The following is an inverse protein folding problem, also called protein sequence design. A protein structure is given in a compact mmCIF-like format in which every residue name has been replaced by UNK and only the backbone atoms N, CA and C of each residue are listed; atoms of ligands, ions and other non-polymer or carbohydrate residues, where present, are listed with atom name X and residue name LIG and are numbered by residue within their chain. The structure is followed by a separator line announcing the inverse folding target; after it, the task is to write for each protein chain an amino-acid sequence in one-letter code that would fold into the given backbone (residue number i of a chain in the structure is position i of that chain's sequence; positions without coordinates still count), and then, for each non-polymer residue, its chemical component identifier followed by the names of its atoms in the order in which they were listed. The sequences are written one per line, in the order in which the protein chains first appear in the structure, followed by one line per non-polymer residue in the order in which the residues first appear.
data_IF_817238501443
#
_entry.id   IF_817238501443
#
_cell.length_a   1.000
_cell.length_b   1.000
_cell.length_c   1.000
_cell.angle_alpha   90.00
_cell.angle_beta   90.00
_cell.angle_gamma   90.00
#
_symmetry.space_group_name_H-M   'P 1'
#
loop_
_entity.id
_entity.type
_entity.pdbx_description
1 polymer ?
#
# COMPACT_ATOMS: atom_id res chain seq x y z
N UNK A 1 3.35 -16.96 -23.71
CA UNK A 1 4.75 -16.58 -22.90
C UNK A 1 4.42 -16.97 -21.26
N UNK A 2 5.36 -18.02 -20.96
CA UNK A 2 5.53 -19.02 -19.27
C UNK A 2 6.21 -18.15 -19.26
N UNK A 3 5.95 -17.19 -17.90
CA UNK A 3 6.56 -16.75 -16.70
C UNK A 3 6.73 -17.34 -15.54
N UNK A 4 7.92 -18.12 -15.15
CA UNK A 4 8.05 -18.13 -13.87
C UNK A 4 8.94 -17.50 -12.69
N UNK A 5 7.86 -16.99 -11.76
CA UNK A 5 8.17 -16.10 -11.10
C UNK A 5 8.96 -16.98 -8.98
N UNK A 6 9.61 -16.80 -8.60
CA UNK A 6 9.85 -17.33 -7.70
C UNK A 6 10.17 -16.03 -6.44
N UNK A 7 9.30 -15.47 -5.66
CA UNK A 7 9.00 -14.66 -4.56
C UNK A 7 9.59 -13.34 -5.08
N UNK A 8 8.88 -12.90 -6.19
CA UNK A 8 8.98 -11.49 -7.23
C UNK A 8 8.64 -10.42 -6.58
N UNK A 9 8.21 -10.66 -5.06
CA UNK A 9 7.87 -9.42 -4.08
C UNK A 9 8.48 -8.53 -3.27
N UNK A 10 9.87 -9.98 -3.04
CA UNK A 10 10.56 -9.56 -1.95
C UNK A 10 11.27 -8.11 -2.20
N UNK A 11 11.75 -7.18 -1.23
CA UNK A 11 12.71 -6.75 -1.03
C UNK A 11 12.05 -5.04 -2.56
N UNK A 12 10.58 -5.10 -2.63
CA UNK A 12 10.46 -4.50 -3.53
C UNK A 12 9.49 -3.10 -3.06
N UNK A 13 9.17 -2.27 -3.03
CA UNK A 13 8.45 -0.87 -2.40
C UNK A 13 7.23 -1.40 -3.13
N UNK A 14 6.18 -0.96 -2.37
CA UNK A 14 4.99 -0.28 -2.52
C UNK A 14 4.29 -0.44 -3.74
N UNK A 15 5.26 0.62 -4.11
CA UNK A 15 4.76 1.40 -5.78
C UNK A 15 5.47 0.28 -6.46
N UNK A 16 6.60 -0.45 -6.73
CA UNK A 16 7.03 -1.24 -7.75
C UNK A 16 6.18 -2.76 -7.50
N UNK A 17 5.79 -3.00 -6.21
CA UNK A 17 4.68 -4.06 -5.78
C UNK A 17 3.54 -3.74 -7.19
N UNK A 18 2.87 -2.50 -6.84
CA UNK A 18 2.03 -1.99 -7.78
C UNK A 18 2.32 -2.21 -9.02
N UNK A 19 3.51 -1.68 -9.70
CA UNK A 19 3.91 -1.65 -10.87
C UNK A 19 4.14 -3.11 -11.40
N UNK A 20 4.24 -4.06 -10.79
CA UNK A 20 4.59 -5.43 -11.00
C UNK A 20 3.22 -6.00 -11.19
N UNK A 21 2.29 -5.64 -10.63
CA UNK A 21 0.57 -6.31 -10.50
C UNK A 21 0.16 -5.93 -11.56
N UNK A 22 0.19 -4.59 -11.92
CA UNK A 22 -0.43 -3.93 -13.84
C UNK A 22 0.62 -4.85 -14.60
N UNK A 23 1.62 -4.97 -14.46
CA UNK A 23 2.44 -5.61 -15.28
C UNK A 23 1.75 -7.28 -15.84
N UNK A 24 1.64 -8.06 -14.69
CA UNK A 24 1.34 -9.11 -14.81
C UNK A 24 -0.18 -9.58 -14.79
N UNK A 25 -1.00 -8.58 -14.87
CA UNK A 25 -2.31 -8.46 -14.93
C UNK A 25 -2.66 -7.88 -16.84
N UNK A 26 -1.42 -7.34 -17.15
CA UNK A 26 -2.08 -6.85 -18.58
C UNK A 26 -0.88 -7.58 -19.61
N UNK A 27 -2.16 -8.25 -20.74
CA UNK A 27 -1.82 -9.25 -21.79
C UNK A 27 -2.37 -10.61 -21.34
N UNK A 28 -2.38 -11.56 -22.29
CA UNK A 28 -2.54 -12.81 -22.04
C UNK A 28 -1.17 -13.61 -21.76
N UNK A 29 -0.94 -13.75 -20.62
CA UNK A 29 0.38 -14.55 -20.01
C UNK A 29 0.07 -15.38 -19.12
N UNK A 30 0.84 -16.50 -19.02
CA UNK A 30 0.90 -17.92 -18.42
C UNK A 30 2.04 -16.94 -17.22
N UNK A 31 1.51 -16.97 -16.04
CA UNK A 31 2.32 -16.55 -14.75
C UNK A 31 2.51 -17.91 -13.90
N UNK A 32 3.65 -18.31 -13.35
CA UNK A 32 3.59 -19.25 -12.68
C UNK A 32 4.44 -18.58 -10.94
N UNK A 33 3.94 -18.63 -10.56
CA UNK A 33 4.45 -17.93 -9.22
C UNK A 33 4.32 -18.53 -7.67
N UNK A 34 5.16 -17.82 -7.05
CA UNK A 34 5.36 -18.67 -5.30
C UNK A 34 5.60 -17.10 -5.19
N UNK A 35 5.10 -16.86 -4.04
CA UNK A 35 5.59 -15.39 -2.94
C UNK A 35 4.06 -15.97 -1.62
N UNK A 36 4.68 -14.99 -0.49
CA UNK A 36 4.32 -14.85 0.71
C UNK A 36 3.38 -13.55 0.71
N UNK A 37 2.99 -12.86 -0.56
CA UNK A 37 2.22 -11.39 -0.25
C UNK A 37 0.79 -12.16 -0.55
N UNK A 38 -0.30 -12.08 0.36
CA UNK A 38 -1.72 -12.34 0.39
C UNK A 38 -2.09 -11.31 -0.67
N UNK A 39 -1.63 -9.93 -0.81
CA UNK A 39 -2.79 -8.94 -1.71
C UNK A 39 -2.62 -9.17 -3.24
N UNK A 40 -1.08 -9.65 -2.98
CA UNK A 40 -0.42 -9.68 -4.59
C UNK A 40 -0.94 -11.40 -5.39
N UNK A 41 -1.13 -12.45 -4.20
CA UNK A 41 -1.70 -13.53 -4.54
C UNK A 41 -3.51 -13.36 -4.87
N UNK A 42 -4.07 -12.22 -4.48
CA UNK A 42 -5.30 -11.93 -4.13
C UNK A 42 -5.57 -11.41 -5.32
N UNK A 43 -4.77 -10.52 -5.98
CA UNK A 43 -5.25 -9.74 -7.00
C UNK A 43 -4.49 -10.01 -8.17
N UNK A 44 -4.11 -11.24 -8.25
CA UNK A 44 -3.55 -11.96 -9.77
C UNK A 44 -3.41 -13.33 -9.86
N UNK A 45 -3.80 -14.05 -8.96
CA UNK A 45 -4.17 -15.57 -8.65
C UNK A 45 -5.08 -15.68 -9.29
N UNK A 46 -5.47 -16.66 -10.39
CA UNK A 46 -6.75 -16.85 -10.85
C UNK A 46 -6.82 -18.52 -10.20
N UNK A 47 -5.80 -19.18 -10.22
CA UNK A 47 -5.82 -20.44 -9.49
C UNK A 47 -4.42 -21.19 -8.42
N UNK A 48 -4.87 -20.97 -7.43
CA UNK A 48 -3.75 -21.78 -6.32
C UNK A 48 -3.42 -22.69 -6.60
N UNK A 49 -2.15 -23.61 -6.19
CA UNK A 49 -1.54 -24.94 -5.89
C UNK A 49 -0.82 -25.08 -4.04
N UNK A 50 -1.32 -24.95 -3.41
CA UNK A 50 -1.20 -26.23 -2.46
C UNK A 50 0.07 -27.09 -2.28
N UNK A 51 0.79 -26.82 -1.59
CA UNK A 51 1.38 -28.43 -0.97
C UNK A 51 1.60 -28.55 -0.01
N UNK A 52 0.41 -29.51 0.43
CA UNK A 52 0.38 -29.69 2.08
C UNK A 52 0.96 -31.10 2.37
N UNK A 53 1.56 -32.04 3.14
CA UNK A 53 1.68 -32.97 3.58
C UNK A 53 2.74 -34.09 2.30
N UNK A 54 3.30 -33.01 1.01
CA UNK A 54 3.24 -34.40 -0.10
C UNK A 54 2.48 -34.02 -1.20
N UNK A 55 0.99 -33.89 -0.53
CA UNK A 55 -0.03 -33.71 -1.64
C UNK A 55 -0.48 -32.23 -2.19
N UNK A 56 -0.43 -31.98 -3.38
CA UNK A 56 -0.82 -30.92 -4.25
C UNK A 56 -2.40 -30.91 -4.09
N UNK A 57 -3.18 -29.57 -3.58
CA UNK A 57 -4.29 -29.68 -4.07
C UNK A 57 -4.73 -28.07 -4.68
N UNK A 58 -5.53 -27.83 -5.46
CA UNK A 58 -5.73 -27.15 -6.57
C UNK A 58 -6.64 -26.23 -5.66
N UNK A 59 -6.99 -24.99 -5.70
CA UNK A 59 -8.29 -24.44 -5.99
C UNK A 59 -8.46 -23.31 -7.20
N UNK A 60 -9.34 -23.45 -7.50
CA UNK A 60 -9.72 -22.32 -8.61
C UNK A 60 -10.57 -20.91 -8.10
N UNK A 61 -9.51 -20.15 -7.50
CA UNK A 61 -10.06 -18.29 -7.04
C UNK A 61 -8.63 -18.12 -6.79
N UNK A 62 -9.05 -16.50 -6.19
CA UNK A 62 -8.42 -16.11 -5.48
C UNK A 62 -7.61 -16.62 -4.16
N UNK A 63 -6.74 -15.68 -3.43
CA UNK A 63 -6.30 -16.35 -2.06
C UNK A 63 -7.55 -16.39 -0.99
N UNK A 64 -8.51 -15.50 -1.10
CA UNK A 64 -9.25 -15.62 0.19
C UNK A 64 -10.50 -16.97 -0.12
N UNK A 65 -10.90 -16.90 -1.36
CA UNK A 65 -11.57 -18.37 -1.64
C UNK A 65 -10.65 -19.36 -1.62
N UNK A 66 -9.42 -19.50 -1.74
CA UNK A 66 -8.31 -20.90 -1.15
C UNK A 66 -8.43 -20.73 0.80
N UNK A 67 -8.16 -19.33 1.08
CA UNK A 67 -8.27 -19.63 2.70
C UNK A 67 -9.64 -20.10 3.28
N UNK A 68 -10.73 -20.08 2.54
CA UNK A 68 -11.97 -20.34 2.56
C UNK A 68 -12.38 -21.67 2.96
N UNK A 69 -11.69 -22.32 1.75
CA UNK A 69 -11.76 -23.70 1.19
C UNK A 69 -10.69 -24.59 2.29
N UNK A 70 -10.06 -24.08 2.29
CA UNK A 70 -8.51 -24.44 3.63
C UNK A 70 -9.27 -24.56 4.97
N UNK A 71 -9.79 -23.71 5.46
CA UNK A 71 -10.72 -23.57 6.67
C UNK A 71 -11.65 -25.05 6.80
N UNK A 72 -12.67 -24.94 5.51
CA UNK A 72 -13.77 -26.02 5.27
C UNK A 72 -13.17 -27.32 5.64
N UNK A 73 -11.86 -27.45 4.88
CA UNK A 73 -10.55 -28.72 4.35
C UNK A 73 -10.57 -29.07 6.19
N UNK A 74 -10.20 -28.06 6.60
CA UNK A 74 -9.31 -28.74 7.92
C UNK A 74 -10.40 -28.76 9.35
N UNK A 75 -11.60 -28.02 9.16
CA UNK A 75 -12.73 -28.88 9.95
C UNK A 75 -13.19 -29.63 9.48
N UNK A 76 -13.49 -30.32 8.52
CA UNK A 76 -13.85 -31.46 7.98
C UNK A 76 -12.53 -32.65 8.40
N UNK A 77 -11.16 -32.32 8.49
CA UNK A 77 -10.53 -33.27 8.53
C UNK A 77 -9.98 -33.59 10.09
N UNK A 78 -10.33 -32.09 10.86
CA UNK A 78 -10.64 -32.14 12.57
C UNK A 78 -11.63 -33.12 12.92
N UNK A 79 -12.67 -32.99 12.39
CA UNK A 79 -14.35 -34.01 12.72
C UNK A 79 -13.70 -35.39 12.14
N UNK A 80 -12.78 -35.88 11.10
CA UNK A 80 -12.85 -37.09 10.62
C UNK A 80 -11.62 -37.54 12.08
N UNK A 81 -10.75 -36.94 12.38
CA UNK A 81 -9.43 -37.25 13.03
C UNK A 81 -10.57 -37.51 14.82
N UNK A 82 -11.36 -36.95 15.40
CA UNK A 82 -12.07 -37.01 16.56
C UNK A 82 -12.72 -37.93 16.52
N UNK A 83 -13.23 -38.27 15.12
CA UNK A 83 -13.85 -39.31 15.25
C UNK A 83 -13.26 -40.75 15.11
N UNK A 84 -11.99 -40.59 14.57
CA UNK A 84 -11.33 -42.13 14.30
C UNK A 84 -10.39 -42.10 15.93
N UNK A 85 -10.53 -40.99 16.70
CA UNK A 85 -9.64 -41.18 17.77
C UNK A 85 -11.03 -41.86 18.91
N UNK A 86 -11.95 -41.24 18.78
CA UNK A 86 -13.18 -42.20 19.29
C UNK A 86 -13.04 -43.42 19.08
N UNK A 87 -13.03 -43.55 17.53
CA UNK A 87 -13.19 -45.35 17.22
C UNK A 87 -11.94 -46.22 18.12
N UNK A 88 -11.22 -45.66 17.86
CA UNK A 88 -9.65 -45.77 18.66
C UNK A 88 -9.66 -46.22 19.98
N UNK A 89 -10.13 -44.97 20.76
CA UNK A 89 -10.44 -45.33 22.04
C UNK A 89 -11.34 -46.58 22.44
N UNK A 90 -12.48 -46.75 21.84
CA UNK A 90 -13.45 -47.90 21.92
C UNK A 90 -12.79 -49.41 21.41
N UNK A 91 -11.83 -49.25 20.11
CA UNK A 91 -11.63 -50.38 19.92
C UNK A 91 -10.44 -50.96 21.31
N UNK A 92 -9.64 -49.47 21.97
CA UNK A 92 -8.12 -50.21 22.54
C UNK A 92 -9.00 -50.44 23.67
N UNK A 93 -10.21 -50.02 24.49
CA UNK A 93 -10.91 -50.96 25.44
C UNK A 93 -11.51 -51.93 25.24
N UNK A 94 -11.75 -52.61 24.22
CA UNK A 94 -12.43 -53.69 23.83
C UNK A 94 -10.58 -54.87 23.83
N UNK A 95 -9.73 -54.44 22.84
CA UNK A 95 -8.57 -55.12 23.13
C UNK A 95 -7.94 -54.90 24.35
N UNK A 96 -7.93 -53.86 25.40
CA UNK A 96 -7.84 -54.41 26.86
C UNK A 96 -8.45 -54.97 27.58
N UNK A 97 -9.65 -55.87 27.17
CA UNK A 97 -10.28 -57.31 27.83
C UNK A 97 -10.13 -58.30 27.27
N UNK A 98 -8.55 -58.42 26.10
CA UNK A 98 -7.97 -59.75 25.80
C UNK A 98 -8.80 -60.39 25.45
N UNK A 99 -9.56 -59.76 23.61
CA UNK A 99 -10.40 -60.87 23.51
C UNK A 99 -9.67 -61.99 22.95
N UNK A 100 -10.10 -63.81 22.56
CA UNK A 100 -9.56 -64.84 21.81
C UNK A 100 -9.78 -64.52 20.47
N UNK A 101 -8.63 -64.42 19.86
CA UNK A 101 -8.92 -64.71 18.63
C UNK A 101 -8.79 -66.15 17.89
N UNK A 102 -9.57 -66.91 18.42
CA UNK A 102 -9.83 -68.17 17.69
C UNK A 102 -11.21 -68.08 16.92
N UNK A 103 -11.70 -66.62 16.54
CA UNK A 103 -12.47 -66.75 14.87
C UNK A 103 -12.71 -65.96 14.07
N UNK A 104 -12.94 -66.08 12.90
CA UNK A 104 -12.44 -65.02 11.63
C UNK A 104 -12.99 -63.79 11.74
N UNK A 105 -14.15 -62.90 12.50
CA UNK A 105 -14.34 -62.00 13.01
C UNK A 105 -13.59 -61.25 13.91
N UNK A 106 -13.23 -62.58 14.64
CA UNK A 106 -12.42 -61.91 16.27
C UNK A 106 -10.79 -61.07 15.26
N UNK A 107 -10.23 -62.02 14.35
CA UNK A 107 -9.17 -61.60 13.91
C UNK A 107 -8.90 -60.85 12.81
N UNK A 108 -10.16 -60.56 12.29
CA UNK A 108 -10.08 -59.08 11.46
C UNK A 108 -10.14 -57.92 11.98
N UNK A 109 -11.13 -58.05 13.31
CA UNK A 109 -10.57 -56.75 13.97
C UNK A 109 -9.69 -56.30 14.96
N UNK A 110 -8.90 -57.58 15.26
CA UNK A 110 -7.48 -57.25 15.49
C UNK A 110 -6.58 -56.93 14.65
N UNK A 111 -6.88 -56.79 13.36
CA UNK A 111 -5.91 -56.55 11.91
C UNK A 111 -6.33 -55.40 12.00
N UNK A 112 -7.60 -54.85 11.87
CA UNK A 112 -8.26 -53.68 11.34
C UNK A 112 -8.43 -52.44 13.14
N UNK A 113 -7.69 -53.42 14.11
CA UNK A 113 -7.05 -52.20 14.91
C UNK A 113 -5.94 -51.56 15.27
N UNK A 114 -4.98 -52.64 14.89
CA UNK A 114 -3.77 -52.20 14.30
C UNK A 114 -3.28 -51.25 12.98
N UNK A 115 -4.19 -51.67 12.25
CA UNK A 115 -4.17 -50.93 11.00
C UNK A 115 -4.86 -49.58 11.08
N UNK A 116 -5.59 -49.05 12.01
CA UNK A 116 -5.81 -48.29 12.83
C UNK A 116 -5.36 -47.29 13.33
N UNK A 117 -4.31 -48.00 14.36
CA UNK A 117 -3.55 -47.42 15.34
C UNK A 117 -2.24 -47.11 14.58
N UNK A 118 -2.06 -47.57 13.38
CA UNK A 118 -0.95 -46.86 12.63
C UNK A 118 -1.57 -45.59 11.53
N UNK A 119 -1.97 -45.79 11.42
CA UNK A 119 -2.75 -44.69 10.62
C UNK A 119 -3.48 -43.72 11.24
N UNK A 120 -3.75 -43.46 12.76
CA UNK A 120 -3.75 -42.62 13.81
C UNK A 120 -2.51 -41.99 14.19
N UNK A 121 -1.46 -42.51 14.37
CA UNK A 121 -0.37 -42.31 14.90
C UNK A 121 0.74 -41.05 13.75
N UNK A 122 -0.03 -40.73 12.19
CA UNK A 122 0.05 -40.12 11.22
C UNK A 122 -0.58 -39.26 11.76
N UNK A 123 -1.36 -39.00 12.23
CA UNK A 123 -2.70 -37.64 12.26
C UNK A 123 -2.37 -36.54 13.48
N UNK A 124 -1.44 -36.36 14.45
CA UNK A 124 -0.97 -35.42 14.91
C UNK A 124 -1.51 -34.36 14.53
N UNK A 125 -2.32 -33.67 15.13
CA UNK A 125 -2.97 -31.97 14.86
C UNK A 125 -1.92 -30.93 15.41
N UNK A 126 -1.80 -29.71 15.24
CA UNK A 126 -1.29 -28.53 15.26
C UNK A 126 -2.37 -27.76 16.18
N UNK A 127 -2.64 -28.18 17.45
CA UNK A 127 -3.13 -27.12 18.01
C UNK A 127 -2.92 -25.97 18.50
N UNK A 128 -3.44 -24.47 17.20
CA UNK A 128 -3.06 -23.41 18.28
C UNK A 128 -3.91 -22.56 19.19
N UNK A 129 -2.72 -22.07 20.06
CA UNK A 129 -3.06 -21.79 21.35
C UNK A 129 -3.01 -20.53 21.04
N UNK A 130 -4.08 -19.11 21.68
CA UNK A 130 -3.75 -17.80 21.43
C UNK A 130 -2.92 -17.62 22.62
N UNK A 131 -2.06 -16.75 22.53
CA UNK A 131 -1.10 -15.52 22.92
C UNK A 131 -1.24 -14.55 23.82
N UNK A 132 -1.27 -14.18 25.04
CA UNK A 132 -1.93 -12.71 25.09
C UNK A 132 -0.59 -12.49 26.52
N UNK A 133 0.65 -12.03 25.93
CA UNK A 133 1.93 -11.37 26.69
C UNK A 133 1.29 -9.87 27.91
N UNK A 134 1.33 -9.91 29.00
CA UNK A 134 1.88 -8.65 30.01
C UNK A 134 3.01 -8.39 29.47
N UNK A 135 3.16 -6.81 28.50
CA UNK A 135 4.21 -5.99 28.09
C UNK A 135 4.67 -5.23 29.70
N UNK A 136 6.03 -5.66 29.77
CA UNK A 136 6.60 -4.86 31.03
C UNK A 136 6.28 -3.80 31.07
N UNK A 137 5.55 -2.91 32.09
CA UNK A 137 5.88 -1.85 32.83
C UNK A 137 5.85 -0.51 32.52
N UNK A 138 5.08 0.22 31.97
CA UNK A 138 5.74 1.17 30.82
C UNK A 138 5.13 2.53 31.79
N UNK A 139 6.44 3.11 32.02
CA UNK A 139 6.10 4.87 32.83
C UNK A 139 4.86 5.59 31.46
N UNK A 140 5.01 6.89 32.11
CA UNK A 140 4.25 7.97 31.34
C UNK A 140 4.81 8.69 29.92
N UNK A 141 6.15 8.48 30.10
CA UNK A 141 7.00 8.81 28.99
C UNK A 141 7.81 7.77 28.66
N UNK A 142 7.42 8.07 27.19
CA UNK A 142 8.30 6.17 26.24
C UNK A 142 9.48 7.08 24.90
N UNK A 143 9.09 8.07 24.89
CA UNK A 143 9.88 8.53 24.11
C UNK A 143 9.41 9.64 23.01
N UNK A 144 9.91 10.62 23.24
CA UNK A 144 9.41 11.97 22.84
C UNK A 144 10.71 12.40 21.64
N UNK A 145 10.58 12.92 20.37
CA UNK A 145 11.11 13.44 19.54
C UNK A 145 10.55 15.09 19.47
N UNK A 146 11.73 16.06 19.69
CA UNK A 146 11.61 17.29 19.50
C UNK A 146 12.44 17.84 18.30
N UNK A 147 12.05 18.53 17.48
CA UNK A 147 12.27 19.27 16.37
C UNK A 147 13.81 18.71 15.67
N UNK A 148 13.76 17.48 15.45
CA UNK A 148 14.81 16.20 15.27
C UNK A 148 14.98 16.70 13.47
N UNK A 149 16.07 16.57 13.63
CA UNK A 149 16.84 16.49 12.10
C UNK A 149 17.72 16.08 11.89
N UNK A 150 17.79 15.39 10.94
CA UNK A 150 19.46 14.21 10.31
C UNK A 150 19.49 14.40 8.68
N UNK A 151 20.85 14.45 8.60
CA UNK A 151 21.30 14.96 6.97
C UNK A 151 22.65 14.16 6.55
N UNK A 152 22.73 13.03 5.62
CA UNK A 152 23.70 12.48 5.19
C UNK A 152 24.56 13.38 4.01
N UNK A 153 25.94 13.93 4.08
CA UNK A 153 26.08 14.94 2.76
C UNK A 153 24.81 16.06 2.55
N UNK A 154 24.59 16.15 1.69
CA UNK A 154 23.55 17.26 0.62
C UNK A 154 22.37 16.02 0.88
N UNK A 155 22.32 15.11 1.27
CA UNK A 155 20.78 14.39 1.17
C UNK A 155 20.16 14.96 2.53
N UNK A 156 18.98 15.77 2.76
CA UNK A 156 18.58 15.54 3.97
C UNK A 156 17.36 14.10 3.88
N UNK A 157 17.35 13.52 5.42
CA UNK A 157 16.61 12.21 5.73
C UNK A 157 15.25 13.00 5.97
N UNK A 158 15.75 13.10 7.82
CA UNK A 158 14.41 13.82 8.45
C UNK A 158 14.66 15.57 8.82
N UNK A 159 13.69 15.99 8.39
CA UNK A 159 13.56 17.64 8.61
C UNK A 159 12.72 18.25 10.03
N UNK A 160 13.11 18.27 11.00
CA UNK A 160 12.08 19.16 11.69
C UNK A 160 10.94 18.35 12.05
N UNK A 161 10.96 17.11 12.61
CA UNK A 161 10.02 16.10 12.49
C UNK A 161 10.07 16.12 14.53
N UNK A 162 8.71 16.37 14.96
CA UNK A 162 8.35 15.90 16.07
C UNK A 162 7.07 15.12 16.85
N UNK A 163 7.23 14.56 17.88
CA UNK A 163 6.33 13.68 17.89
C UNK A 163 6.83 13.22 19.30
N UNK A 164 5.62 12.88 19.74
CA UNK A 164 5.41 12.02 21.33
C UNK A 164 4.61 10.76 21.17
N UNK A 165 5.74 9.69 21.77
CA UNK A 165 4.90 8.68 21.92
C UNK A 165 3.89 8.09 23.00
N UNK A 166 3.27 7.88 22.82
CA UNK A 166 2.11 6.94 24.00
C UNK A 166 1.80 5.91 23.84
N UNK A 167 1.35 5.12 25.02
CA UNK A 167 1.25 3.64 25.67
C UNK A 167 0.19 3.25 24.26
N UNK A 168 0.64 2.40 23.92
CA UNK A 168 -0.35 1.41 22.49
C UNK A 168 -0.37 1.89 21.30
N UNK A 169 0.35 3.00 21.26
CA UNK A 169 0.82 3.40 19.82
C UNK A 169 1.27 2.33 19.04
N UNK A 170 0.39 2.22 17.69
CA UNK A 170 0.43 1.04 16.38
C UNK A 170 0.71 2.08 15.14
N UNK A 171 2.11 2.27 15.12
CA UNK A 171 2.60 3.15 13.85
C UNK A 171 3.50 2.19 12.82
N UNK A 172 3.01 2.48 11.65
CA UNK A 172 3.11 1.93 10.21
C UNK A 172 4.31 2.48 9.48
N UNK A 173 5.48 2.33 9.31
CA UNK A 173 6.45 3.20 8.65
C UNK A 173 6.12 3.07 7.05
N UNK A 174 5.57 4.03 6.34
CA UNK A 174 5.65 4.00 4.83
C UNK A 174 6.54 4.39 4.05
N UNK A 175 6.93 4.11 2.66
CA UNK A 175 7.64 5.43 2.12
C UNK A 175 8.43 4.62 0.72
N UNK A 176 9.25 4.88 0.09
CA UNK A 176 10.20 4.23 -1.12
C UNK A 176 11.02 4.20 -0.32
N UNK A 177 11.55 3.08 -0.90
CA UNK A 177 13.33 2.59 -0.51
C UNK A 177 14.10 3.73 -0.06
N UNK A 178 15.43 4.12 0.25
CA UNK A 178 16.50 4.79 0.49
C UNK A 178 15.38 6.37 1.10
N UNK A 179 14.28 6.44 1.53
CA UNK A 179 13.73 7.55 1.66
C UNK A 179 13.97 8.02 3.29
N UNK A 180 14.79 6.97 4.26
CA UNK A 180 14.93 7.24 5.66
C UNK A 180 14.65 6.47 7.18
N UNK A 181 13.76 5.45 6.04
CA UNK A 181 12.88 4.47 7.34
C UNK A 181 13.84 3.88 8.44
N UNK A 182 15.04 3.41 8.18
CA UNK A 182 16.11 2.49 8.62
C UNK A 182 16.89 3.39 9.42
N UNK A 183 16.85 4.97 8.62
CA UNK A 183 17.55 5.89 9.51
C UNK A 183 16.85 6.35 10.67
N UNK A 184 15.76 6.35 10.97
CA UNK A 184 14.53 7.04 11.64
C UNK A 184 14.63 5.68 12.76
N UNK A 185 14.80 4.85 12.20
CA UNK A 185 14.75 3.57 13.23
C UNK A 185 16.21 3.87 14.03
N UNK A 186 17.30 3.82 13.82
CA UNK A 186 18.21 3.85 14.24
C UNK A 186 18.45 4.91 15.19
N UNK A 187 17.51 6.44 14.85
CA UNK A 187 18.01 7.23 15.74
C UNK A 187 16.82 7.14 17.03
N UNK A 188 15.64 6.33 16.50
CA UNK A 188 14.81 5.94 17.65
C UNK A 188 15.41 4.93 18.78
N UNK A 189 16.10 4.44 18.12
CA UNK A 189 17.04 3.27 18.92
C UNK A 189 18.07 3.83 19.74
N UNK A 190 18.43 5.04 19.16
CA UNK A 190 19.92 5.51 20.00
C UNK A 190 20.94 5.02 19.70
N UNK A 191 21.31 4.42 17.75
CA UNK A 191 22.26 3.85 17.86
C UNK A 191 22.88 4.86 16.62
N UNK A 192 22.00 6.13 16.00
CA UNK A 192 22.21 7.43 15.63
C UNK A 192 21.75 8.47 16.57
N UNK A 193 22.70 9.36 16.58
CA UNK A 193 22.56 10.30 16.72
C UNK A 193 21.92 11.65 15.89
N UNK A 194 21.01 12.29 16.20
CA UNK A 194 20.54 13.29 15.53
C UNK A 194 21.26 14.65 15.53
N UNK A 195 20.83 14.84 14.33
CA UNK A 195 22.24 16.51 13.99
C UNK A 195 21.50 17.42 14.63
N UNK A 196 20.24 17.93 14.67
CA UNK A 196 19.23 18.54 15.53
C UNK A 196 18.44 18.26 16.14
N UNK A 197 17.99 18.60 17.41
CA UNK A 197 16.90 18.65 17.95
C UNK A 197 17.23 17.56 19.42
N UNK A 198 16.61 17.02 19.79
CA UNK A 198 16.82 16.42 20.85
C UNK A 198 15.61 14.95 21.20
N UNK A 199 15.98 13.57 21.33
CA UNK A 199 15.49 12.53 21.53
C UNK A 199 15.55 12.12 23.09
N UNK A 200 14.48 12.30 23.67
CA UNK A 200 14.04 11.89 25.22
C UNK A 200 13.44 10.72 25.11
N UNK A 201 14.17 9.94 25.65
CA UNK A 201 13.56 8.09 26.11
C UNK A 201 13.43 8.16 27.30
N UNK A 202 12.35 7.38 27.67
CA UNK A 202 11.88 6.82 28.87
C UNK A 202 12.52 6.01 29.85
N UNK A 203 12.96 6.33 30.79
CA UNK A 203 13.71 4.89 32.13
C UNK A 203 13.65 4.02 31.86
N UNK A 204 11.81 3.40 31.47
CA UNK A 204 11.38 2.22 31.81
C UNK A 204 11.15 1.78 30.61
N UNK A 205 11.50 2.43 29.40
CA UNK A 205 11.21 1.76 28.06
C UNK A 205 12.58 0.14 27.79
N UNK A 206 11.91 -0.32 27.09
CA UNK A 206 12.81 -1.50 26.62
C UNK A 206 12.52 -1.65 25.26
N UNK A 207 13.15 -1.24 24.63
CA UNK A 207 13.41 -1.92 23.14
C UNK A 207 13.33 -3.39 22.59
N UNK A 208 12.75 -3.85 21.81
CA UNK A 208 12.69 -4.46 20.78
C UNK A 208 12.90 -4.54 19.35
N UNK A 209 14.23 -5.08 19.20
CA UNK A 209 14.38 -4.38 17.69
C UNK A 209 14.36 -5.59 16.97
N UNK A 210 13.67 -5.86 16.06
CA UNK A 210 13.80 -7.45 14.84
C UNK A 210 14.44 -6.33 13.57
N UNK A 211 15.91 -6.73 13.25
CA UNK A 211 16.76 -6.38 12.18
C UNK A 211 16.17 -7.14 10.66
N UNK A 212 16.10 -6.71 9.82
CA UNK A 212 16.86 -7.36 8.88
C UNK A 212 18.42 -8.47 8.22
N UNK A 213 18.86 -7.64 9.53
CA UNK A 213 20.35 -8.28 9.35
C UNK A 213 20.30 -10.01 10.29
N UNK A 214 21.08 -11.02 9.78
CA UNK A 214 20.93 -11.70 10.40
C UNK A 214 21.48 -12.29 11.31
N UNK A 215 21.08 -13.53 12.07
CA UNK A 215 20.94 -13.63 13.74
C UNK A 215 22.34 -13.81 13.88
N UNK A 216 23.26 -12.78 14.89
CA UNK A 216 24.26 -13.11 15.77
C UNK A 216 24.33 -13.92 16.66
N UNK A 217 24.47 -15.24 16.33
CA UNK A 217 24.50 -16.51 17.29
C UNK A 217 25.42 -17.23 17.14
N UNK A 218 25.80 -18.05 18.23
CA UNK A 218 26.66 -18.81 17.84
C UNK A 218 26.10 -20.05 17.45
N UNK A 219 26.34 -20.54 16.15
CA UNK A 219 25.65 -21.79 15.28
C UNK A 219 25.72 -23.17 15.86
N UNK A 220 26.58 -23.57 17.13
CA UNK A 220 26.89 -24.55 18.11
C UNK A 220 26.14 -24.85 19.14
N UNK A 221 25.11 -23.24 19.24
CA UNK A 221 24.57 -23.60 20.31
C UNK A 221 23.06 -24.00 20.05
N UNK A 222 22.64 -24.79 21.42
CA UNK A 222 20.94 -25.20 20.58
C UNK A 222 20.31 -24.56 20.91
N UNK A 223 19.08 -24.62 20.05
CA UNK A 223 17.80 -23.51 19.71
C UNK A 223 17.60 -23.14 21.09
N UNK A 224 17.31 -23.94 22.12
CA UNK A 224 16.00 -23.49 23.10
C UNK A 224 17.18 -22.50 23.99
N UNK A 225 18.55 -22.87 24.24
CA UNK A 225 19.74 -22.35 24.65
C UNK A 225 19.85 -21.14 24.78
N UNK A 226 19.83 -20.68 22.89
CA UNK A 226 19.54 -19.59 22.42
C UNK A 226 18.58 -18.73 23.44
N UNK A 227 17.69 -19.03 23.11
CA UNK A 227 16.40 -18.67 23.83
C UNK A 227 16.16 -18.67 25.25
N UNK A 228 16.99 -19.12 25.79
CA UNK A 228 16.57 -19.64 27.34
C UNK A 228 17.87 -18.03 27.65
N UNK A 229 18.98 -18.34 27.20
CA UNK A 229 20.14 -17.39 27.79
C UNK A 229 19.16 -15.65 27.65
N UNK A 230 18.27 -15.38 27.20
CA UNK A 230 17.53 -14.07 27.49
C UNK A 230 16.93 -14.10 28.60
N UNK A 231 16.43 -14.65 28.71
CA UNK A 231 15.32 -15.02 29.72
C UNK A 231 14.59 -16.64 29.47
N UNK A 232 14.29 -17.22 31.05
CA UNK A 232 14.05 -18.47 31.12
C UNK A 232 12.13 -18.51 31.43
N UNK A 233 11.61 -17.60 31.39
CA UNK A 233 10.62 -17.01 31.49
C UNK A 233 9.82 -15.74 31.11
N UNK A 234 8.53 -15.89 30.51
CA UNK A 234 7.68 -14.70 30.24
C UNK A 234 6.19 -14.62 30.93
N UNK A 235 6.01 -13.38 31.80
CA UNK A 235 4.92 -13.11 32.28
C UNK A 235 3.75 -12.49 31.68
N UNK A 236 2.82 -13.42 31.75
CA UNK A 236 1.27 -13.07 31.07
C UNK A 236 0.55 -12.41 31.59
N UNK A 237 -0.53 -11.53 30.45
CA UNK A 237 -1.18 -10.52 31.49
C UNK A 237 -2.10 -10.88 31.98
N UNK A 238 -3.04 -11.88 32.63
CA UNK A 238 -3.30 -12.95 33.13
C UNK A 238 -2.71 -13.71 34.57
N UNK A 239 -1.65 -13.14 34.79
CA UNK A 239 -0.62 -13.78 35.50
C UNK A 239 0.40 -14.97 35.29
N UNK A 240 -0.05 -16.10 34.36
CA UNK A 240 0.75 -17.26 34.23
C UNK A 240 1.98 -16.63 33.51
N UNK A 241 2.92 -17.66 33.10
CA UNK A 241 4.15 -17.71 33.39
C UNK A 241 4.61 -18.64 31.81
N UNK A 242 4.62 -17.80 30.61
CA UNK A 242 4.93 -18.73 29.51
C UNK A 242 6.36 -19.20 29.68
N UNK A 243 6.78 -20.57 28.96
CA UNK A 243 8.33 -20.45 29.28
C UNK A 243 9.02 -20.51 27.99
N UNK A 244 10.31 -20.72 27.92
CA UNK A 244 10.87 -20.43 26.26
C UNK A 244 10.87 -21.47 25.73
N UNK A 245 10.24 -22.63 25.94
CA UNK A 245 10.43 -23.69 25.33
C UNK A 245 8.63 -24.00 24.84
N UNK A 246 7.98 -23.74 25.41
CA UNK A 246 5.97 -23.40 24.89
C UNK A 246 6.21 -21.73 24.08
N UNK A 247 6.89 -21.28 24.18
CA UNK A 247 7.05 -19.90 23.27
C UNK A 247 7.62 -20.41 21.70
N UNK A 248 8.49 -21.38 21.82
CA UNK A 248 9.11 -22.00 20.73
C UNK A 248 8.33 -22.31 19.91
N UNK A 249 7.53 -23.04 20.49
CA UNK A 249 6.56 -24.26 20.22
C UNK A 249 5.21 -23.59 19.31
N UNK A 250 4.81 -22.69 20.26
CA UNK A 250 3.54 -21.83 19.61
C UNK A 250 4.31 -21.18 18.06
N UNK A 251 5.75 -20.89 18.03
CA UNK A 251 6.39 -20.40 17.04
C UNK A 251 7.00 -21.36 16.02
N UNK A 252 6.28 -22.55 16.01
CA UNK A 252 6.08 -23.42 15.11
C UNK A 252 7.83 -24.34 15.10
N UNK A 253 8.34 -24.60 16.41
CA UNK A 253 8.97 -25.09 16.88
C UNK A 253 9.12 -25.93 17.46
N UNK A 254 8.84 -27.70 16.89
CA UNK A 254 8.52 -28.71 17.84
C UNK A 254 9.25 -29.14 18.49
N UNK A 255 9.33 -29.65 19.61
CA UNK A 255 9.91 -30.00 20.99
C UNK A 255 11.38 -31.03 20.60
N UNK A 256 11.18 -31.59 19.48
CA UNK A 256 12.48 -32.35 18.88
C UNK A 256 13.24 -31.39 17.99
N UNK A 257 12.84 -30.54 17.83
CA UNK A 257 13.80 -29.33 16.89
C UNK A 257 14.75 -28.22 18.00
N UNK A 258 13.70 -27.92 19.26
CA UNK A 258 14.52 -26.93 20.45
C UNK A 258 15.56 -27.87 20.84
N UNK A 259 15.85 -28.62 20.75
CA UNK A 259 17.43 -29.74 21.17
C UNK A 259 18.24 -29.72 20.26
N UNK A 260 18.05 -29.28 19.12
CA UNK A 260 18.53 -29.30 18.26
C UNK A 260 19.75 -27.87 18.39
N UNK A 261 20.75 -27.96 16.95
CA UNK A 261 21.92 -27.06 16.87
C UNK A 261 21.41 -26.08 16.07
N UNK A 262 21.75 -24.46 16.17
CA UNK A 262 21.27 -23.54 15.05
C UNK A 262 21.51 -23.81 13.77
N UNK A 263 23.17 -24.74 13.49
CA UNK A 263 23.39 -24.86 12.28
C UNK A 263 22.72 -25.80 11.15
N UNK A 264 21.63 -26.69 11.91
CA UNK A 264 20.81 -27.43 10.98
C UNK A 264 18.94 -26.49 10.72
N UNK A 265 19.45 -25.54 11.48
CA UNK A 265 18.17 -24.61 11.11
C UNK A 265 17.96 -23.99 9.92
N UNK A 266 16.71 -24.09 9.00
CA UNK A 266 16.56 -23.13 7.28
C UNK A 266 17.08 -22.06 7.85
N UNK A 267 16.68 -21.31 6.56
CA UNK A 267 17.02 -19.42 6.53
C UNK A 267 15.88 -19.13 7.05
N UNK A 268 14.20 -19.55 6.96
CA UNK A 268 12.59 -19.02 7.69
C UNK A 268 13.27 -19.50 8.93
N UNK A 269 13.76 -20.99 9.41
CA UNK A 269 13.81 -21.33 11.02
C UNK A 269 15.12 -20.20 11.40
N UNK A 270 15.60 -19.63 10.78
CA UNK A 270 16.86 -19.23 11.53
C UNK A 270 16.10 -17.68 12.50
N UNK A 271 15.43 -17.42 11.15
CA UNK A 271 14.89 -15.91 11.34
C UNK A 271 13.55 -15.77 12.03
N UNK A 272 12.65 -17.24 12.66
CA UNK A 272 11.64 -17.21 13.70
C UNK A 272 12.78 -17.30 15.02
N UNK A 273 14.03 -17.97 14.99
CA UNK A 273 14.28 -17.88 16.72
C UNK A 273 14.85 -16.79 16.50
N UNK A 274 15.16 -15.69 15.28
CA UNK A 274 15.51 -13.96 15.65
C UNK A 274 14.55 -13.50 16.57
N UNK A 275 13.01 -13.78 15.70
CA UNK A 275 12.13 -13.17 16.14
C UNK A 275 11.74 -13.39 17.70
N UNK A 276 12.16 -15.09 18.10
CA UNK A 276 11.65 -15.41 19.38
C UNK A 276 12.52 -14.48 20.31
N UNK A 277 13.81 -14.38 19.97
CA UNK A 277 15.18 -13.56 20.51
C UNK A 277 14.79 -12.39 21.00
N UNK A 278 13.97 -12.03 19.93
CA UNK A 278 13.30 -10.34 20.45
C UNK A 278 12.15 -9.76 21.31
N UNK A 279 11.28 -11.29 21.27
CA UNK A 279 9.83 -10.96 21.83
C UNK A 279 10.46 -11.75 23.15
N UNK A 280 11.78 -12.72 23.54
CA UNK A 280 11.82 -13.30 24.94
C UNK A 280 12.39 -11.96 25.87
N UNK A 281 12.65 -10.64 25.12
CA UNK A 281 13.32 -9.23 25.78
C UNK A 281 12.03 -8.52 26.69
N UNK A 282 10.41 -9.30 26.29
CA UNK A 282 9.79 -8.42 26.72
C UNK A 282 9.37 -7.08 26.87
N UNK A 283 9.55 -6.74 25.36
CA UNK A 283 10.04 -5.39 25.03
C UNK A 283 8.60 -4.51 25.31
N UNK A 284 8.67 -3.11 25.58
CA UNK A 284 7.39 -2.18 25.81
C UNK A 284 7.03 -1.38 24.66
N UNK A 285 8.62 -1.68 23.77
CA UNK A 285 8.73 -0.99 22.38
C UNK A 285 8.85 -1.75 21.51
N UNK A 286 8.16 -1.89 20.20
CA UNK A 286 8.49 -3.24 19.21
C UNK A 286 9.04 -2.41 17.96
N UNK A 287 9.64 -2.93 17.36
CA UNK A 287 10.12 -2.35 15.80
C UNK A 287 10.37 -3.57 15.13
N UNK A 288 9.47 -3.65 14.13
CA UNK A 288 9.41 -4.88 13.30
C UNK A 288 10.01 -4.30 12.01
N UNK A 289 11.22 -4.94 11.42
CA UNK A 289 11.75 -3.63 10.23
C UNK A 289 11.95 -5.02 8.75
N UNK A 290 10.78 -4.93 8.23
CA UNK A 290 10.55 -6.04 7.06
C UNK A 290 9.91 -7.42 7.38
N UNK A 291 8.95 -7.67 8.44
CA UNK A 291 9.27 -9.30 9.12
C UNK A 291 8.64 -9.62 8.03
N UNK A 292 7.69 -9.43 7.01
CA UNK A 292 6.84 -10.28 5.83
C UNK A 292 8.02 -11.22 4.77
N UNK A 293 8.92 -10.23 4.93
CA UNK A 293 10.02 -10.54 3.50
C UNK A 293 10.55 -12.35 4.20
N UNK A 294 10.75 -12.35 5.16
CA UNK A 294 11.34 -13.47 5.91
C UNK A 294 10.62 -14.54 6.56
N UNK A 295 9.24 -14.64 6.56
CA UNK A 295 8.25 -15.34 7.36
C UNK A 295 7.45 -16.03 6.51
N UNK A 296 6.93 -16.89 6.63
CA UNK A 296 6.36 -18.08 5.95
C UNK A 296 4.91 -17.06 6.29
N UNK A 297 3.60 -17.36 5.53
CA UNK A 297 2.55 -17.09 6.24
C UNK A 297 1.90 -18.02 7.25
N UNK A 298 2.34 -19.21 7.36
CA UNK A 298 2.10 -19.56 8.92
C UNK A 298 2.55 -19.01 10.30
N UNK A 299 3.96 -18.30 9.83
CA UNK A 299 4.13 -17.43 10.83
C UNK A 299 4.04 -16.24 10.82
N UNK A 300 3.57 -15.65 9.84
CA UNK A 300 2.67 -14.27 10.01
C UNK A 300 1.41 -14.41 10.51
N UNK A 301 1.16 -15.20 10.32
CA UNK A 301 -0.49 -15.40 11.02
C UNK A 301 -0.24 -15.51 12.32
N UNK A 302 1.08 -16.44 13.36
CA UNK A 302 0.85 -16.66 14.96
C UNK A 302 1.69 -14.79 15.21
N UNK A 303 2.57 -14.66 14.63
CA UNK A 303 3.03 -12.74 14.83
C UNK A 303 1.79 -12.12 14.66
N UNK A 304 0.92 -11.97 13.56
CA UNK A 304 -0.50 -11.01 13.80
C UNK A 304 -1.24 -11.50 15.12
N UNK A 305 -1.42 -12.78 15.48
CA UNK A 305 -2.24 -13.00 16.61
C UNK A 305 -1.28 -12.47 18.01
N UNK A 306 -0.29 -13.00 17.81
CA UNK A 306 0.42 -12.14 19.18
C UNK A 306 0.57 -10.49 19.01
N UNK A 307 0.65 -9.79 17.97
CA UNK A 307 0.43 -8.10 18.17
C UNK A 307 -0.42 -7.94 18.15
N UNK A 308 -1.96 -8.59 17.65
CA UNK A 308 -2.62 -8.05 18.18
C UNK A 308 -3.60 -7.76 19.55
N UNK A 309 -2.49 -8.60 20.51
CA UNK A 309 -2.64 -8.97 21.59
C UNK A 309 -1.59 -7.78 22.76
N UNK A 310 -0.51 -7.40 21.89
CA UNK A 310 0.53 -6.76 22.58
C UNK A 310 -0.04 -5.38 22.80
N UNK A 311 0.28 -4.66 24.15
CA UNK A 311 0.16 -3.98 25.24
C UNK A 311 1.23 -2.38 25.24
N UNK A 312 2.27 -2.37 24.38
CA UNK A 312 3.59 -1.92 24.37
C UNK A 312 3.01 -0.52 22.90
N UNK A 313 4.39 -0.45 22.72
CA UNK A 313 4.35 0.99 21.80
C UNK A 313 4.81 -0.05 20.43
N UNK A 314 4.23 -0.50 19.01
CA UNK A 314 4.56 -0.99 17.93
C UNK A 314 5.02 -0.12 16.82
N UNK A 315 6.18 -0.12 16.58
CA UNK A 315 6.59 0.30 15.31
C UNK A 315 6.69 -0.93 13.80
N UNK A 316 5.76 -0.85 12.79
CA UNK A 316 6.02 -1.69 11.54
C UNK A 316 6.50 -0.85 10.28
N UNK A 317 7.80 -1.38 9.78
CA UNK A 317 7.98 -1.57 8.95
C UNK A 317 7.78 -2.55 7.87
N UNK A 318 6.46 -2.58 7.10
CA UNK A 318 6.50 -3.68 6.51
C UNK A 318 6.06 -3.14 4.78
N UNK A 319 6.31 -3.74 3.93
CA UNK A 319 5.98 -4.00 2.40
C UNK A 319 4.38 -4.33 2.00
N UNK A 320 4.16 -5.07 3.37
CA UNK A 320 3.09 -5.50 3.30
C UNK A 320 1.83 -4.94 3.42
N UNK A 321 0.59 -5.03 2.81
CA UNK A 321 -0.56 -3.81 2.56
C UNK A 321 -1.68 -4.54 4.10
N UNK A 322 -1.66 -5.64 4.51
CA UNK A 322 -2.38 -6.38 4.79
C UNK A 322 -1.91 -6.87 6.36
N UNK A 323 -0.36 -6.80 6.47
CA UNK A 323 0.10 -6.40 8.22
C UNK A 323 -0.25 -4.87 8.56
N UNK A 324 -0.02 -3.97 7.68
CA UNK A 324 0.23 -2.59 7.86
C UNK A 324 -1.85 -2.54 8.05
N UNK A 325 -2.34 -2.70 7.43
CA UNK A 325 -4.25 -2.40 7.82
C UNK A 325 -4.46 -2.65 8.79
N UNK A 326 -4.26 -4.35 8.68
CA UNK A 326 -4.58 -5.08 10.61
C UNK A 326 -3.87 -4.53 11.76
N UNK A 327 -2.81 -3.99 11.36
CA UNK A 327 -1.75 -3.83 13.50
C UNK A 327 -1.52 -2.35 13.28
N UNK A 328 -1.78 -1.26 12.72
CA UNK A 328 -1.39 -0.11 12.16
C UNK A 328 -2.60 1.00 12.47
N UNK A 329 -2.52 1.94 13.14
CA UNK A 329 -3.97 2.97 13.39
C UNK A 329 -3.08 4.15 13.02
N UNK A 330 -2.00 4.34 13.08
CA UNK A 330 -1.26 5.49 12.70
C UNK A 330 -0.35 5.02 11.62
N UNK A 331 -0.04 5.95 10.40
CA UNK A 331 1.11 5.88 9.39
C UNK A 331 2.12 6.96 9.27
N UNK A 332 3.64 6.84 9.33
CA UNK A 332 4.13 7.60 9.27
C UNK A 332 5.04 7.69 7.75
N UNK A 333 4.30 8.96 6.93
CA UNK A 333 4.85 8.53 5.52
C UNK A 333 5.87 9.67 5.21
N UNK A 334 7.11 8.94 4.53
CA UNK A 334 8.52 9.21 4.20
C UNK A 334 8.26 9.39 2.80
N UNK A 335 7.94 10.91 2.43
CA UNK A 335 7.92 11.27 1.40
C UNK A 335 9.13 11.41 0.35
N UNK A 336 10.20 11.80 1.09
CA UNK A 336 11.71 12.08 0.79
C UNK A 336 12.10 13.27 1.07
N UNK A 337 13.40 13.52 1.07
CA UNK A 337 13.54 15.15 1.22
C UNK A 337 13.92 15.64 2.39
N UNK A 338 13.48 14.94 3.46
CA UNK A 338 13.46 15.48 5.02
C UNK A 338 11.75 15.26 5.43
N UNK A 339 10.96 15.08 4.40
CA UNK A 339 9.64 15.00 4.82
C UNK A 339 8.95 14.01 5.38
N UNK A 340 8.48 13.79 6.54
CA UNK A 340 7.97 12.68 7.34
C UNK A 340 6.77 13.64 7.48
N UNK A 341 5.35 12.85 6.43
CA UNK A 341 3.88 13.01 6.95
C UNK A 341 3.54 12.24 7.92
N UNK A 342 2.53 12.64 8.95
CA UNK A 342 1.75 11.68 10.22
C UNK A 342 0.12 11.80 9.47
N UNK A 343 -0.23 10.34 9.49
CA UNK A 343 -1.60 10.52 8.67
C UNK A 343 -2.06 9.04 9.83
N UNK A 344 -4.01 9.13 10.47
CA UNK A 344 -4.39 8.66 11.47
C UNK A 344 -5.04 7.82 10.81
N UNK A 345 -4.74 6.64 10.26
CA UNK A 345 -5.77 5.67 9.79
C UNK A 345 -4.71 4.64 9.16
N UNK A 346 -5.66 4.00 8.28
CA UNK A 346 -5.05 2.32 7.86
C UNK A 346 -4.56 3.33 6.59
N UNK A 347 -3.71 2.20 5.58
CA UNK A 347 -2.60 2.76 4.75
C UNK A 347 -3.91 2.25 3.41
N UNK A 348 -5.31 1.64 3.48
CA UNK A 348 -6.35 1.68 2.44
C UNK A 348 -6.86 3.01 2.40
N UNK A 349 -7.30 3.27 3.54
CA UNK A 349 -7.70 4.83 3.53
C UNK A 349 -6.78 6.06 3.13
N UNK A 350 -5.37 6.09 3.73
CA UNK A 350 -4.44 7.33 2.87
C UNK A 350 -4.26 7.35 1.40
N UNK A 351 -4.34 5.74 0.27
CA UNK A 351 -4.30 5.45 -0.50
C UNK A 351 -5.43 6.04 -1.15
N UNK A 352 -6.72 6.01 -1.18
CA UNK A 352 -8.36 6.75 -1.50
C UNK A 352 -8.59 8.13 -2.02
N UNK A 353 -7.44 8.72 -0.53
CA UNK A 353 -7.26 10.08 -0.27
C UNK A 353 -6.19 10.92 -1.88
N UNK A 354 -5.19 9.76 -1.48
CA UNK A 354 -3.93 10.15 -2.75
C UNK A 354 -4.29 9.81 -3.72
N UNK A 355 -5.28 9.02 -4.44
CA UNK A 355 -5.92 8.84 -5.81
C UNK A 355 -6.94 10.33 -6.27
N UNK A 356 -7.74 10.29 -4.65
CA UNK A 356 -8.30 11.68 -5.22
C UNK A 356 -8.03 12.73 -5.31
N UNK A 357 -7.12 13.22 -4.58
CA UNK A 357 -6.11 14.23 -4.96
C UNK A 357 -5.44 14.33 -5.74
N UNK A 358 -5.05 13.46 -6.51
CA UNK A 358 -4.21 12.90 -7.66
C UNK A 358 -5.10 13.15 -9.02
N UNK A 359 -6.27 12.65 -9.08
CA UNK A 359 -7.60 13.22 -9.65
C UNK A 359 -8.14 14.53 -9.78
N UNK A 360 -8.40 14.97 -9.06
CA UNK A 360 -8.18 16.56 -8.87
C UNK A 360 -7.28 17.13 -9.18
N UNK A 361 -5.70 16.81 -9.11
CA UNK A 361 -5.20 17.33 -9.65
C UNK A 361 -4.77 17.26 -11.19
N UNK A 362 -4.96 15.96 -11.74
CA UNK A 362 -4.94 16.07 -12.94
C UNK A 362 -6.84 16.61 -13.71
N UNK A 363 -7.38 16.69 -12.92
CA UNK A 363 -8.55 17.50 -13.53
C UNK A 363 -8.18 19.04 -13.39
N UNK A 364 -7.46 19.50 -12.36
CA UNK A 364 -7.09 21.08 -12.28
C UNK A 364 -6.57 21.31 -13.58
N UNK A 365 -5.05 20.67 -14.02
CA UNK A 365 -4.60 20.30 -14.96
C UNK A 365 -5.00 20.06 -16.05
N UNK A 366 -5.94 19.61 -16.28
CA UNK A 366 -6.83 19.38 -17.76
C UNK A 366 -7.22 20.45 -17.78
N UNK A 367 -8.03 21.34 -16.83
CA UNK A 367 -8.97 22.86 -16.75
C UNK A 367 -7.80 23.80 -17.49
N UNK A 368 -6.77 23.72 -16.20
CA UNK A 368 -5.53 24.85 -17.26
C UNK A 368 -4.88 24.41 -18.10
N UNK A 369 -4.66 22.72 -18.89
CA UNK A 369 -4.41 22.96 -20.27
C UNK A 369 -5.21 23.00 -21.51
N UNK A 370 -7.03 23.10 -20.76
CA UNK A 370 -7.79 23.26 -21.58
C UNK A 370 -7.96 24.62 -21.34
N UNK A 371 -7.37 25.68 -20.98
CA UNK A 371 -7.78 27.35 -20.71
C UNK A 371 -6.07 27.48 -21.45
N UNK A 372 -5.31 27.19 -21.21
CA UNK A 372 -4.27 27.45 -21.94
C UNK A 372 -4.36 27.03 -23.48
N UNK A 373 -5.07 26.04 -23.90
CA UNK A 373 -5.68 26.02 -25.53
C UNK A 373 -6.64 26.62 -25.99
N UNK A 374 -7.25 27.17 -25.22
CA UNK A 374 -7.93 28.59 -25.83
C UNK A 374 -6.79 29.75 -26.10
N UNK A 375 -6.45 29.81 -27.58
CA UNK A 375 -5.44 30.88 -28.28
C UNK A 375 -5.37 31.73 -27.15
N UNK A 376 -4.72 32.06 -26.08
CA UNK A 376 -4.83 34.17 -26.08
C UNK A 376 -4.19 34.70 -27.06
N UNK A 377 -5.25 34.71 -27.60
CA UNK A 377 -5.26 35.68 -28.35
C UNK A 377 -5.30 36.96 -27.76
N UNK A 378 -4.64 37.49 -27.27
CA UNK A 378 -4.31 38.98 -26.89
C UNK A 378 -4.89 39.64 -28.12
N UNK A 379 -6.64 39.74 -28.31
CA UNK A 379 -7.03 40.46 -28.92
C UNK A 379 -6.82 41.80 -27.73
N UNK A 380 -5.15 42.63 -27.77
CA UNK A 380 -5.45 44.33 -27.61
C UNK A 380 -6.59 44.84 -28.86
N UNK A 381 -7.66 44.74 -28.30
CA UNK A 381 -8.84 45.73 -28.54
C UNK A 381 -7.79 47.25 -29.13
N UNK A 382 -7.60 46.84 -30.17
CA UNK A 382 -6.84 48.58 -30.93
C UNK A 382 -8.33 49.07 -30.87
N UNK A 383 -8.17 49.80 -29.44
CA UNK A 383 -8.98 51.24 -29.50
C UNK A 383 -8.38 52.13 -30.60
N UNK A 384 -9.49 52.39 -31.40
CA UNK A 384 -9.30 53.54 -31.99
C UNK A 384 -8.99 54.90 -31.75
N UNK A 385 -7.58 54.99 -32.34
CA UNK A 385 -7.10 56.47 -32.00
C UNK A 385 -8.18 57.42 -31.99
N UNK A 386 -8.01 58.61 -31.42
CA UNK A 386 -8.94 59.74 -31.10
C UNK A 386 -8.80 60.28 -32.49
N UNK A 387 -8.34 60.59 -33.08
CA UNK A 387 -8.05 60.54 -34.69
C UNK A 387 -9.08 59.77 -35.62
N UNK A 388 -9.20 58.51 -35.24
CA UNK A 388 -10.26 57.58 -36.22
C UNK A 388 -11.41 57.48 -35.65
N UNK A 389 -11.85 57.81 -34.64
CA UNK A 389 -13.27 58.09 -34.09
C UNK A 389 -13.57 59.28 -34.81
N UNK A 390 -12.83 60.40 -34.81
CA UNK A 390 -13.22 61.28 -35.72
C UNK A 390 -13.12 61.57 -37.26
N UNK A 391 -12.64 60.55 -37.56
CA UNK A 391 -12.91 60.38 -39.17
C UNK A 391 -14.06 59.21 -39.18
N UNK A 392 -14.43 58.57 -38.69
CA UNK A 392 -15.62 57.55 -38.45
C UNK A 392 -17.03 58.46 -38.48
N UNK A 393 -16.99 59.53 -37.27
CA UNK A 393 -18.20 60.21 -37.06
C UNK A 393 -18.29 61.29 -38.62
N UNK A 394 -16.91 61.67 -38.90
CA UNK A 394 -16.75 62.72 -40.49
C UNK A 394 -17.59 61.64 -41.60
N UNK A 395 -17.09 60.29 -41.85
CA UNK A 395 -17.33 59.70 -42.95
C UNK A 395 -18.99 59.34 -42.92
N UNK A 396 -19.25 59.21 -41.75
CA UNK A 396 -20.97 59.02 -42.04
C UNK A 396 -21.75 60.56 -42.18
N UNK A 397 -21.84 61.45 -41.84
CA UNK A 397 -22.08 63.09 -42.14
C UNK A 397 -21.73 63.15 -43.42
N UNK A 398 -20.30 62.73 -44.08
CA UNK A 398 -20.32 62.69 -45.46
C UNK A 398 -20.50 61.28 -46.57
N UNK A 399 -21.16 60.60 -46.22
CA UNK A 399 -22.05 59.56 -46.86
C UNK A 399 -23.32 60.05 -47.22
N UNK A 400 -23.99 60.43 -45.98
CA UNK A 400 -25.42 61.27 -45.94
C UNK A 400 -25.56 62.01 -46.68
N UNK A 401 -24.34 63.20 -46.55
CA UNK A 401 -24.25 64.39 -47.94
C UNK A 401 -24.29 63.86 -49.28
N UNK A 402 -23.24 62.77 -49.46
CA UNK A 402 -23.08 62.53 -51.04
C UNK A 402 -24.74 61.48 -51.43
N UNK A 403 -25.05 60.36 -50.33
CA UNK A 403 -26.64 60.07 -50.56
C UNK A 403 -27.61 60.65 -51.10
N UNK A 404 -27.33 62.07 -50.70
CA UNK A 404 -29.05 63.04 -50.59
C UNK A 404 -28.61 63.98 -51.72
N UNK A 405 -26.97 64.37 -52.41
CA UNK A 405 -26.29 64.55 -53.63
C UNK A 405 -27.23 63.40 -54.75
N UNK A 406 -26.77 62.46 -54.68
CA UNK A 406 -27.15 61.25 -55.93
C UNK A 406 -28.39 61.44 -55.75
N UNK A 407 -29.50 61.40 -54.75
CA UNK A 407 -31.04 61.68 -54.83
C UNK A 407 -31.22 62.70 -55.53
N UNK A 408 -31.06 64.32 -55.50
CA UNK A 408 -31.17 65.12 -55.94
C UNK A 408 -30.67 65.04 -57.76
N UNK A 409 -29.49 64.47 -57.80
CA UNK A 409 -29.09 64.44 -59.20
C UNK A 409 -29.98 63.39 -59.98
N UNK A 410 -30.72 62.41 -58.95
CA UNK A 410 -31.65 61.42 -59.96
C UNK A 410 -33.01 61.64 -60.07
N UNK A 411 -33.23 62.91 -59.37
CA UNK A 411 -33.94 63.59 -59.77
C UNK A 411 -34.46 64.79 -60.74
N UNK A 412 -33.06 65.26 -61.08
CA UNK A 412 -32.93 65.75 -62.19
C UNK A 412 -32.69 65.20 -63.20
N UNK A 413 -31.94 63.75 -63.04
CA UNK A 413 -31.90 62.89 -64.45
C UNK A 413 -33.51 63.10 -64.99
N UNK A 414 -34.14 62.55 -64.05
CA UNK A 414 -35.57 62.22 -64.33
C UNK A 414 -36.42 63.54 -65.29
N UNK A 415 -35.92 64.19 -65.00
CA UNK A 415 -36.71 65.85 -66.11
C UNK A 415 -36.43 66.21 -66.63
N UNK A 416 -34.81 65.64 -67.03
CA UNK A 416 -34.04 66.21 -68.32
C UNK A 416 -34.62 65.68 -69.19
N UNK A 417 -34.61 65.70 -70.83
CA UNK A 417 -34.73 65.46 -71.71
C UNK A 417 -33.81 65.45 -72.86
N UNK A 418 -32.90 66.35 -72.27
CA UNK A 418 -31.56 66.42 -73.54
C UNK A 418 -30.39 65.17 -73.26
N UNK A 419 -30.34 64.32 -74.61
CA UNK A 419 -29.55 62.98 -74.50
C UNK A 419 -28.19 63.21 -73.83
N UNK A 420 -27.37 64.41 -74.27
CA UNK A 420 -25.87 64.76 -73.83
C UNK A 420 -25.99 64.74 -72.46
N UNK A 421 -26.61 65.60 -71.78
CA UNK A 421 -26.69 65.66 -70.37
C UNK A 421 -26.85 64.54 -69.35
N UNK A 422 -28.12 63.75 -70.13
CA UNK A 422 -28.43 62.20 -69.42
C UNK A 422 -27.22 61.49 -69.23
N UNK A 423 -26.28 62.03 -70.34
CA UNK A 423 -24.95 60.74 -70.21
C UNK A 423 -23.68 61.59 -69.33
N UNK A 424 -23.78 62.80 -69.17
CA UNK A 424 -22.90 63.26 -68.30
C UNK A 424 -23.68 63.18 -66.84
N UNK A 425 -24.89 63.23 -66.17
CA UNK A 425 -25.48 63.21 -65.37
C UNK A 425 -25.20 61.23 -64.74
N UNK A 426 -25.82 61.00 -65.72
CA UNK A 426 -25.27 59.39 -65.44
C UNK A 426 -24.12 59.08 -65.06
N UNK A 427 -22.70 59.21 -65.37
CA UNK A 427 -20.99 59.21 -65.17
C UNK A 427 -21.07 59.93 -63.74
N UNK A 428 -21.78 61.10 -63.38
CA UNK A 428 -21.92 62.11 -62.50
C UNK A 428 -22.15 60.81 -61.08
N UNK A 429 -23.14 60.22 -61.56
CA UNK A 429 -23.98 59.68 -60.23
C UNK A 429 -23.31 58.77 -59.73
N UNK A 430 -22.90 57.85 -61.14
CA UNK A 430 -21.83 56.53 -60.83
C UNK A 430 -20.89 57.08 -60.47
N UNK A 431 -20.26 58.44 -60.80
CA UNK A 431 -18.61 58.69 -59.81
C UNK A 431 -19.18 58.54 -58.32
N UNK A 432 -20.50 59.66 -58.04
CA UNK A 432 -20.61 59.88 -56.78
C UNK A 432 -20.63 58.39 -55.68
N UNK A 433 -21.92 58.14 -56.52
CA UNK A 433 -21.92 56.40 -56.36
C UNK A 433 -20.50 54.99 -55.67
N UNK A 434 -19.98 55.66 -56.11
CA UNK A 434 -18.21 55.20 -56.22
C UNK A 434 -17.76 55.48 -55.20
N UNK A 435 -17.58 56.76 -55.13
CA UNK A 435 -17.05 57.00 -53.51
C UNK A 435 -18.26 56.83 -52.45
N UNK A 436 -19.21 57.07 -52.62
CA UNK A 436 -19.97 56.47 -51.51
C UNK A 436 -19.56 54.96 -50.79
N UNK A 437 -19.50 53.79 -51.88
CA UNK A 437 -18.85 52.99 -51.53
C UNK A 437 -17.51 52.85 -51.08
N UNK A 438 -16.60 53.66 -51.50
CA UNK A 438 -15.11 53.43 -50.96
C UNK A 438 -15.20 53.85 -49.77
N UNK A 439 -15.96 54.96 -49.16
CA UNK A 439 -16.52 55.40 -47.77
C UNK A 439 -16.70 54.55 -47.05
N UNK A 440 -17.98 53.98 -47.45
CA UNK A 440 -18.54 52.97 -46.54
C UNK A 440 -18.09 51.65 -46.32
N UNK A 441 -17.28 51.28 -47.20
CA UNK A 441 -15.94 50.37 -47.00
C UNK A 441 -15.33 50.41 -45.73
N UNK A 442 -14.81 51.89 -45.70
CA UNK A 442 -13.36 52.05 -44.76
C UNK A 442 -14.38 52.86 -43.44
N UNK A 443 -15.18 53.00 -43.88
CA UNK A 443 -16.71 53.47 -42.30
C UNK A 443 -17.04 52.00 -41.64
N UNK A 444 -17.22 51.13 -42.70
CA UNK A 444 -17.34 49.51 -42.02
C UNK A 444 -15.91 49.10 -41.15
N UNK A 445 -15.23 48.87 -41.82
CA UNK A 445 -13.39 48.91 -41.28
C UNK A 445 -13.69 49.22 -39.97
N UNK A 446 -13.63 50.60 -39.47
CA UNK A 446 -13.87 51.55 -38.67
C UNK A 446 -14.79 51.07 -37.61
N UNK A 447 -15.96 50.99 -38.05
CA UNK A 447 -16.83 50.21 -37.23
C UNK A 447 -16.69 49.03 -36.93
N UNK A 448 -16.34 47.99 -37.15
CA UNK A 448 -15.46 46.58 -37.22
C UNK A 448 -14.13 46.65 -35.37
N UNK A 449 -13.73 48.18 -35.09
CA UNK A 449 -12.91 48.39 -34.50
C UNK A 449 -13.66 48.66 -33.39
N UNK A 450 -14.39 49.36 -33.34
CA UNK A 450 -15.51 50.43 -31.88
C UNK A 450 -16.04 49.23 -31.31
#
# INVERSE_FOLDING_TARGET
DIYILDEPTNHLDIETIEWLEKLLTTGSKTVLLVTHDRYFLDNICTEIRELDRGNLFTYKGNYSYFLEKKSERETIDAVMVEKSRNLLRRELEWMRRQPQARGTKSKSRIEAYYDLEEKSKAIKGNDSVQLSVKVSRQGSKILELEHVAKRYGAKEIIHDFSYTFKKGDRIGLAGKNGTGKSTFLNLITGEEKPDKGSIAVGETTVYGYYKQGGLEVNETDRVLDVVKNIADYIEMANGEVITASQLLTHFLFPPEKQFGFVNKLSGGEKKRLQLMRVLMKNPNFLILDEPSNDLDIDTLNVLEDFLDNYKGVLILVSHDRYLLDKLTDQLFIFEGKGIVQIYNGNYADFKLEQEEIQKLEKEKQKRITQEQVKPIVKEEKKKLSYKEQLEYNKLEEEIEKLETQVALKTEELNQVTDHLKLSSLAEEIQSIQKQIDDKSERWLYLADFM
#
